data_IF_502255389135
#
_entry.id   IF_502255389135
#
_cell.length_a   1.000
_cell.length_b   1.000
_cell.length_c   1.000
_cell.angle_alpha   90.00
_cell.angle_beta   90.00
_cell.angle_gamma   90.00
#
_symmetry.space_group_name_H-M   'P 1'
#
loop_
_entity.id
_entity.type
_entity.pdbx_description
1 polymer ?
#
# COMPACT_ATOMS: atom_id res chain seq x y z
N UNK A 1 22.19 19.85 5.75
CA UNK A 1 21.51 19.02 6.00
C UNK A 1 22.08 17.53 5.88
N UNK A 2 22.66 17.30 6.91
CA UNK A 2 23.22 15.80 7.44
C UNK A 2 22.03 14.79 6.43
N UNK A 3 22.40 13.81 6.54
CA UNK A 3 21.60 12.29 6.06
C UNK A 3 21.27 11.84 7.12
N UNK A 4 19.81 11.90 7.22
CA UNK A 4 19.01 11.80 8.49
C UNK A 4 19.39 10.16 8.57
N UNK A 5 19.95 9.39 9.00
CA UNK A 5 19.82 7.65 9.24
C UNK A 5 18.64 7.21 8.89
N UNK A 6 17.81 7.28 9.43
CA UNK A 6 16.32 7.00 9.27
C UNK A 6 15.38 6.82 8.07
N UNK A 7 15.90 7.51 7.24
CA UNK A 7 15.87 7.84 5.66
C UNK A 7 16.03 6.78 4.73
N UNK A 8 17.11 6.10 5.63
CA UNK A 8 18.20 4.99 4.56
C UNK A 8 17.27 3.83 3.80
N UNK A 9 18.00 3.69 2.59
CA UNK A 9 17.14 2.44 1.79
C UNK A 9 17.00 1.31 2.86
N UNK A 10 18.22 0.91 3.83
CA UNK A 10 17.63 -0.47 4.73
C UNK A 10 17.69 -0.01 5.69
N UNK A 11 16.79 0.70 5.70
CA UNK A 11 15.35 0.34 6.76
C UNK A 11 14.26 1.56 6.28
N UNK A 12 13.88 1.45 4.77
CA UNK A 12 13.41 1.64 4.17
C UNK A 12 11.33 0.77 4.28
N UNK A 13 10.68 1.12 5.10
CA UNK A 13 9.28 0.91 5.46
C UNK A 13 8.24 0.49 4.21
N UNK A 14 7.25 -0.18 4.59
CA UNK A 14 6.27 0.07 3.09
C UNK A 14 5.82 1.14 2.82
N UNK A 15 6.12 1.62 1.93
CA UNK A 15 5.47 2.88 1.36
C UNK A 15 3.50 2.74 1.17
N UNK A 16 3.13 4.56 1.51
CA UNK A 16 1.65 3.92 1.35
C UNK A 16 1.10 3.81 0.63
N UNK A 17 1.90 3.61 -0.92
CA UNK A 17 0.55 3.41 -1.97
C UNK A 17 0.66 2.00 -1.84
N UNK A 18 1.26 1.35 -1.56
CA UNK A 18 2.01 -0.84 -1.19
C UNK A 18 0.69 -0.91 -0.44
N UNK A 19 0.90 0.08 1.05
CA UNK A 19 -0.24 -0.40 1.98
C UNK A 19 -1.64 -0.17 1.29
N UNK A 20 -1.92 0.84 0.73
CA UNK A 20 -3.44 0.93 -0.36
C UNK A 20 -4.02 0.09 -1.46
N UNK A 21 -2.44 -0.97 -1.55
CA UNK A 21 -2.75 -1.92 -2.77
C UNK A 21 -3.26 -3.18 -1.79
N UNK A 22 -2.35 -3.30 -0.59
CA UNK A 22 -2.52 -4.23 0.44
C UNK A 22 -4.25 -4.32 0.98
N UNK A 23 -4.86 -3.30 1.23
CA UNK A 23 -6.34 -3.00 1.55
C UNK A 23 -7.56 -2.74 0.70
N UNK A 24 -6.91 -2.65 -0.62
CA UNK A 24 -7.78 -2.68 -1.91
C UNK A 24 -7.92 -4.24 -2.14
N UNK A 25 -6.57 -4.79 -2.10
CA UNK A 25 -6.14 -6.40 -2.68
C UNK A 25 -5.66 -7.71 -1.34
N UNK A 26 -6.20 -8.50 -0.68
CA UNK A 26 -6.03 -9.20 0.21
C UNK A 26 -5.23 -10.01 -0.91
N UNK A 27 -5.03 -10.38 -1.53
CA UNK A 27 -3.85 -11.22 -2.41
C UNK A 27 -2.56 -10.48 -2.11
N UNK A 28 -2.91 -9.76 -2.38
CA UNK A 28 -1.21 -9.02 -2.30
C UNK A 28 -0.78 -8.56 -1.00
N UNK A 29 -1.89 -8.02 0.15
CA UNK A 29 -1.42 -8.05 1.37
C UNK A 29 -0.97 -9.92 2.00
N UNK A 30 -1.03 -11.19 1.68
CA UNK A 30 -1.15 -12.21 1.42
C UNK A 30 0.13 -12.84 0.87
N UNK A 31 0.61 -11.93 -0.29
CA UNK A 31 1.79 -12.62 -0.37
C UNK A 31 3.52 -11.29 -0.10
N UNK A 32 3.29 -10.75 0.26
CA UNK A 32 3.99 -9.42 1.85
C UNK A 32 4.02 -10.58 2.59
N UNK A 33 2.63 -10.88 3.23
CA UNK A 33 2.99 -12.02 4.44
C UNK A 33 3.69 -12.50 4.41
N UNK A 34 3.53 -13.90 3.24
CA UNK A 34 4.19 -14.94 2.74
C UNK A 34 6.35 -14.27 2.69
N UNK A 35 6.68 -12.67 2.36
CA UNK A 35 8.07 -12.80 2.21
C UNK A 35 8.55 -12.45 3.63
N UNK A 36 8.27 -13.38 4.59
CA UNK A 36 8.33 -13.10 5.95
C UNK A 36 8.40 -14.67 6.51
N UNK A 37 9.36 -15.01 7.62
CA UNK A 37 9.30 -16.22 8.01
C UNK A 37 8.67 -15.45 9.60
N UNK A 38 7.80 -16.30 9.64
CA UNK A 38 7.07 -16.20 11.39
C UNK A 38 8.01 -16.13 12.52
N UNK A 39 9.23 -16.83 12.59
CA UNK A 39 9.80 -17.11 13.59
C UNK A 39 10.82 -15.85 13.53
N UNK A 40 10.62 -14.98 12.77
CA UNK A 40 11.98 -13.64 13.01
C UNK A 40 11.17 -12.62 13.30
N UNK A 41 9.50 -12.67 13.27
CA UNK A 41 8.38 -11.45 13.15
C UNK A 41 8.10 -11.67 15.11
N UNK A 42 8.14 -10.39 15.76
CA UNK A 42 7.37 -10.16 16.77
C UNK A 42 6.00 -11.01 16.93
N UNK A 43 5.37 -11.74 17.81
CA UNK A 43 4.67 -12.67 17.84
C UNK A 43 4.25 -13.60 17.13
N UNK A 44 5.61 -14.09 16.60
CA UNK A 44 4.81 -15.14 15.42
C UNK A 44 4.49 -14.77 14.49
N UNK A 45 4.31 -13.04 14.08
CA UNK A 45 3.41 -12.86 12.74
C UNK A 45 1.74 -13.00 12.99
N UNK A 46 1.50 -13.16 14.38
CA UNK A 46 -0.20 -13.21 14.57
C UNK A 46 -0.66 -11.36 14.54
N UNK A 47 0.14 -10.46 14.85
CA UNK A 47 -0.40 -9.30 15.25
C UNK A 47 0.01 -8.06 14.37
N UNK A 48 -0.46 -7.87 13.13
CA UNK A 48 0.11 -7.00 12.00
C UNK A 48 -1.46 -5.79 12.04
N UNK A 49 -0.68 -4.67 11.82
CA UNK A 49 -1.48 -3.56 11.55
C UNK A 49 -1.33 -3.15 10.18
N UNK A 50 -2.05 -2.99 9.26
CA UNK A 50 -2.07 -3.02 8.03
C UNK A 50 -2.01 -1.46 7.51
N UNK A 51 -2.53 -0.52 7.79
CA UNK A 51 -2.72 0.74 7.92
C UNK A 51 -0.62 1.62 8.05
N UNK A 52 -0.49 0.76 9.21
CA UNK A 52 0.89 1.25 9.45
C UNK A 52 2.19 0.29 9.36
N UNK A 53 1.61 -1.13 8.71
CA UNK A 53 2.87 -1.82 8.11
C UNK A 53 3.66 -2.68 8.82
N UNK A 54 2.93 -2.73 10.45
CA UNK A 54 3.70 -2.85 11.76
C UNK A 54 3.87 -4.25 11.88
N UNK A 55 4.55 -5.09 12.58
CA UNK A 55 4.00 -5.98 13.62
C UNK A 55 4.12 -5.61 15.27
N UNK A 56 3.32 -6.55 15.95
CA UNK A 56 3.52 -6.34 17.36
C UNK A 56 4.10 -7.73 18.08
N UNK A 57 4.13 -7.87 19.37
CA UNK A 57 4.43 -8.65 20.15
C UNK A 57 2.76 -9.47 20.67
N UNK A 58 2.26 -8.63 20.71
CA UNK A 58 0.84 -9.03 21.97
C UNK A 58 -0.37 -8.60 21.43
N UNK A 59 -1.72 -8.94 21.38
CA UNK A 59 -2.92 -8.51 20.78
C UNK A 59 -3.14 -6.92 21.55
N UNK A 60 -3.03 -6.90 22.95
CA UNK A 60 -3.16 -5.67 23.65
C UNK A 60 -1.82 -4.68 22.78
N UNK A 61 -1.00 -4.39 22.84
CA UNK A 61 0.09 -3.44 21.83
C UNK A 61 -0.79 -3.17 20.48
N UNK A 62 -0.99 -3.76 19.91
CA UNK A 62 -1.97 -4.10 18.48
C UNK A 62 -3.50 -2.99 19.00
N UNK A 63 -3.76 -3.49 19.78
CA UNK A 63 -5.31 -2.45 20.26
C UNK A 63 -4.82 -1.18 21.18
N UNK A 64 -3.70 -0.79 21.65
CA UNK A 64 -2.91 0.35 22.14
C UNK A 64 -2.81 1.16 21.08
N UNK A 65 -1.92 0.33 19.71
CA UNK A 65 -1.63 1.07 18.84
C UNK A 65 -2.62 1.67 17.51
N UNK A 66 -3.57 1.06 18.06
CA UNK A 66 -4.83 1.43 16.67
C UNK A 66 -5.34 2.89 17.65
N UNK A 67 -5.76 2.75 18.54
CA UNK A 67 -6.19 4.25 19.90
C UNK A 67 -4.74 5.06 19.44
N UNK A 68 -3.57 4.99 19.17
CA UNK A 68 -2.45 5.92 19.16
C UNK A 68 -2.44 6.97 18.07
N UNK A 69 -2.40 8.49 18.35
CA UNK A 69 -2.23 9.34 17.54
C UNK A 69 -1.73 9.27 16.12
N UNK A 70 -0.86 8.57 15.59
CA UNK A 70 0.52 7.90 15.12
C UNK A 70 -0.31 7.14 13.81
N UNK A 71 -1.10 6.44 14.48
CA UNK A 71 -1.98 5.12 13.38
C UNK A 71 -3.13 6.24 12.99
N UNK A 72 -4.02 7.01 13.64
CA UNK A 72 -5.35 8.16 13.73
C UNK A 72 -4.30 8.79 12.39
N UNK A 73 -3.27 9.58 12.44
CA UNK A 73 -2.74 10.77 11.78
C UNK A 73 -2.24 9.51 9.96
N UNK A 74 -2.05 8.26 10.23
CA UNK A 74 -1.68 7.17 9.10
C UNK A 74 -3.09 7.49 8.08
N UNK A 75 -3.94 6.86 9.17
CA UNK A 75 -5.93 6.67 8.28
C UNK A 75 -5.70 7.77 7.77
N UNK A 76 -5.74 9.38 8.19
CA UNK A 76 -6.14 10.13 7.06
C UNK A 76 -5.19 10.31 6.27
N UNK A 77 -4.61 10.08 6.01
CA UNK A 77 -3.20 10.41 4.77
C UNK A 77 -3.89 8.91 4.05
N UNK A 78 -3.80 7.85 4.57
CA UNK A 78 -4.84 7.16 3.83
C UNK A 78 -5.63 7.41 2.75
N UNK A 79 -6.30 8.46 3.29
CA UNK A 79 -7.79 8.35 3.14
C UNK A 79 -8.15 9.59 1.69
N UNK A 80 -6.65 10.37 1.93
CA UNK A 80 -6.38 11.36 0.42
C UNK A 80 -6.45 10.44 -0.47
N UNK A 81 -6.14 10.99 -1.61
CA UNK A 81 -6.24 10.30 -3.20
C UNK A 81 -4.47 10.21 -3.15
N UNK A 82 -3.79 9.01 -3.46
CA UNK A 82 -2.71 8.94 -3.47
C UNK A 82 -2.24 9.89 -4.66
N UNK A 83 -0.66 10.04 -4.10
CA UNK A 83 0.39 10.76 -5.20
C UNK A 83 0.67 9.94 -5.87
N UNK A 84 0.29 9.77 -7.26
CA UNK A 84 0.45 9.10 -8.31
C UNK A 84 1.55 9.49 -9.55
N UNK A 85 2.27 8.80 -9.98
CA UNK A 85 3.62 9.24 -11.14
C UNK A 85 2.09 10.18 -11.90
N UNK A 86 1.13 9.63 -12.42
CA UNK A 86 0.36 9.92 -13.45
C UNK A 86 -0.24 10.96 -12.73
N UNK A 87 -0.52 11.53 -12.29
CA UNK A 87 -0.73 12.97 -11.24
C UNK A 87 0.38 13.61 -11.63
N UNK A 88 1.48 13.29 -11.24
CA UNK A 88 2.88 14.34 -10.99
C UNK A 88 3.25 14.81 -12.67
N UNK A 89 2.80 13.67 -14.07
CA UNK A 89 2.50 14.08 -15.19
C UNK A 89 1.70 14.88 -15.51
N UNK A 90 0.52 14.76 -15.02
CA UNK A 90 -0.46 15.51 -15.62
C UNK A 90 -0.63 16.68 -15.08
N UNK A 91 0.35 16.99 -13.79
CA UNK A 91 0.25 18.61 -13.48
C UNK A 91 1.45 18.95 -14.37
N UNK A 92 2.47 18.92 -14.99
CA UNK A 92 3.44 18.79 -15.93
C UNK A 92 2.99 19.06 -17.73
N UNK A 93 1.43 18.89 -17.68
CA UNK A 93 0.83 18.98 -19.08
C UNK A 93 1.25 17.41 -19.50
N UNK A 94 1.48 16.77 -18.96
CA UNK A 94 2.24 15.58 -19.37
C UNK A 94 0.70 14.32 -19.41
N UNK A 95 0.15 13.69 -20.69
CA UNK A 95 -1.01 13.20 -20.07
C UNK A 95 -0.85 12.06 -21.39
N UNK A 96 -1.79 10.92 -20.88
CA UNK A 96 -1.36 9.98 -22.56
C UNK A 96 -3.25 9.68 -22.74
N UNK A 97 -3.36 10.29 -23.97
CA UNK A 97 -4.54 9.84 -24.51
C UNK A 97 -4.68 8.55 -25.28
N UNK A 98 -5.34 7.49 -24.46
CA UNK A 98 -5.03 5.94 -25.00
C UNK A 98 -6.47 5.99 -26.11
N UNK A 99 -7.42 7.27 -26.79
CA UNK A 99 -7.79 6.93 -27.63
C UNK A 99 -9.30 6.34 -27.24
N UNK A 100 -10.34 5.68 -27.85
CA UNK A 100 -11.57 4.98 -27.87
C UNK A 100 -11.33 3.71 -28.48
N UNK A 101 -10.91 2.72 -27.67
CA UNK A 101 -11.01 1.35 -28.13
C UNK A 101 -12.27 1.12 -29.03
N UNK A 102 -11.37 0.81 -30.07
CA UNK A 102 -12.48 -0.09 -30.80
C UNK A 102 -13.08 -0.91 -30.57
N UNK A 103 -14.58 -0.82 -30.52
CA UNK A 103 -15.82 -1.74 -30.12
C UNK A 103 -15.32 -2.99 -31.58
N UNK A 104 -15.15 -4.01 -31.47
CA UNK A 104 -15.33 -5.37 -32.23
C UNK A 104 -16.62 -5.26 -32.19
N UNK A 105 -17.53 -5.27 -33.73
CA UNK A 105 -18.61 -5.22 -33.92
C UNK A 105 -18.48 -7.11 -34.02
N UNK A 106 -19.18 -7.74 -32.97
CA UNK A 106 -19.95 -8.88 -33.44
C UNK A 106 -20.21 -9.25 -35.12
N UNK A 107 -19.48 -9.88 -35.49
CA UNK A 107 -19.91 -10.64 -37.09
C UNK A 107 -20.67 -11.40 -36.60
N UNK A 108 -21.94 -11.54 -36.94
CA UNK A 108 -22.97 -12.91 -36.85
C UNK A 108 -22.67 -13.70 -38.25
N UNK A 109 -22.09 -14.60 -37.68
CA UNK A 109 -22.13 -15.98 -38.46
C UNK A 109 -23.42 -16.50 -38.28
N UNK A 110 -24.01 -16.13 -39.54
CA UNK A 110 -25.30 -16.65 -40.54
C UNK A 110 -24.73 -17.70 -41.24
N UNK A 111 -25.07 -19.34 -41.28
CA UNK A 111 -25.28 -19.99 -41.36
C UNK A 111 -24.18 -21.25 -42.59
#
# INVERSE_FOLDING_TARGET
>A
MGALRRVKTKRLTRGYDQVREDLESPKHLAQYKATKDADDLPGLGKHYCVECAKWFESEYNLVAHTKGKNHKRRLRLLREDPHTQKMAEAAVGLGTDNGKRPQESEIAMED
#
